data_IF_279073932140
#
_entry.id   IF_279073932140
#
_cell.length_a   1.000
_cell.length_b   1.000
_cell.length_c   1.000
_cell.angle_alpha   90.00
_cell.angle_beta   90.00
_cell.angle_gamma   90.00
#
_symmetry.space_group_name_H-M   'P 1'
#
loop_
_entity.id
_entity.type
_entity.pdbx_description
1 polymer ?
#
# COMPACT_ATOMS: atom_id res chain seq x y z
N UNK A 1 13.51 7.84 -82.13
CA UNK A 1 12.82 7.63 -80.60
C UNK A 1 12.49 8.76 -79.65
N UNK A 2 10.94 8.33 -79.80
CA UNK A 2 9.98 7.60 -79.28
C UNK A 2 10.32 7.62 -77.59
N UNK A 3 9.65 8.22 -76.84
CA UNK A 3 9.16 8.25 -75.57
C UNK A 3 8.78 9.50 -74.98
N UNK A 4 8.09 10.11 -74.87
CA UNK A 4 6.44 9.66 -74.23
C UNK A 4 5.85 9.65 -73.03
N UNK A 5 5.78 10.54 -72.68
CA UNK A 5 5.33 11.09 -71.13
C UNK A 5 4.01 11.35 -71.15
N UNK A 6 3.17 10.42 -71.25
CA UNK A 6 1.74 10.71 -70.91
C UNK A 6 1.35 11.01 -69.30
N UNK A 7 0.53 12.35 -69.26
CA UNK A 7 -0.12 12.79 -67.98
C UNK A 7 -1.07 11.52 -67.75
N UNK A 8 -0.94 10.64 -67.08
CA UNK A 8 -2.23 9.78 -66.47
C UNK A 8 -2.81 10.42 -64.73
N UNK A 9 -4.13 10.92 -65.84
CA UNK A 9 -4.62 11.51 -64.40
C UNK A 9 -5.68 10.20 -63.81
N UNK A 10 -4.97 9.81 -62.57
CA UNK A 10 -5.74 8.77 -61.99
C UNK A 10 -6.72 9.03 -61.28
N UNK A 11 -8.03 9.05 -61.57
CA UNK A 11 -9.49 9.18 -61.06
C UNK A 11 -9.29 7.80 -59.75
N UNK A 12 -9.23 8.59 -58.35
CA UNK A 12 -9.06 7.96 -57.15
C UNK A 12 -11.21 7.79 -57.24
N UNK A 13 -11.91 6.69 -57.93
CA UNK A 13 -12.76 5.97 -57.40
C UNK A 13 -12.80 5.66 -56.12
N UNK A 14 -14.19 5.69 -55.41
CA UNK A 14 -14.41 5.89 -53.86
C UNK A 14 -14.47 4.07 -53.96
N UNK A 15 -13.99 3.56 -53.00
CA UNK A 15 -14.42 1.68 -53.07
C UNK A 15 -15.24 2.23 -52.18
N UNK A 16 -16.83 1.85 -52.32
CA UNK A 16 -17.59 1.93 -51.20
C UNK A 16 -17.14 0.17 -50.76
N UNK A 17 -16.74 -0.03 -49.93
CA UNK A 17 -16.73 -1.14 -49.26
C UNK A 17 -17.98 -1.46 -47.80
N UNK A 18 -18.97 -2.33 -48.66
CA UNK A 18 -20.40 -2.57 -48.09
C UNK A 18 -19.40 -3.25 -46.51
N UNK A 19 -19.99 -3.02 -45.41
CA UNK A 19 -19.67 -3.50 -44.00
C UNK A 19 -21.22 -4.53 -44.16
N UNK A 20 -20.68 -5.81 -44.03
CA UNK A 20 -21.66 -6.83 -43.75
C UNK A 20 -21.61 -6.39 -42.20
N UNK A 21 -22.85 -5.81 -41.88
CA UNK A 21 -23.73 -5.82 -40.44
C UNK A 21 -24.14 -7.07 -40.50
N UNK A 22 -22.67 -7.91 -39.45
CA UNK A 22 -23.52 -8.71 -38.74
C UNK A 22 -24.51 -8.61 -37.26
N UNK A 23 -25.89 -8.45 -38.21
CA UNK A 23 -26.54 -8.86 -36.96
C UNK A 23 -26.60 -9.74 -35.73
N UNK A 24 -25.89 -8.55 -35.09
CA UNK A 24 -25.79 -9.86 -33.54
C UNK A 24 -27.15 -9.85 -32.65
N UNK A 25 -28.16 -11.18 -33.51
CA UNK A 25 -29.34 -10.55 -32.33
C UNK A 25 -29.25 -10.55 -30.56
N UNK A 26 -29.62 -9.92 -30.53
CA UNK A 26 -29.35 -9.69 -29.30
C UNK A 26 -31.10 -10.80 -28.34
N UNK A 27 -30.30 -11.97 -28.04
CA UNK A 27 -31.03 -12.87 -27.58
C UNK A 27 -31.40 -11.92 -25.94
N UNK A 28 -32.72 -10.94 -26.08
CA UNK A 28 -33.28 -10.64 -24.82
C UNK A 28 -33.74 -11.92 -23.87
N UNK A 29 -33.02 -12.24 -23.18
CA UNK A 29 -33.24 -13.40 -22.17
C UNK A 29 -34.20 -13.03 -21.28
N UNK A 30 -35.56 -12.51 -21.59
CA UNK A 30 -36.44 -12.27 -20.71
C UNK A 30 -36.92 -13.25 -20.01
N UNK A 31 -35.47 -12.89 -18.72
CA UNK A 31 -35.84 -13.72 -17.60
C UNK A 31 -36.76 -13.25 -16.81
N UNK A 32 -38.19 -13.25 -16.30
CA UNK A 32 -39.04 -13.19 -15.60
C UNK A 32 -38.56 -13.01 -14.16
N UNK A 33 -38.21 -11.49 -14.00
CA UNK A 33 -37.65 -11.35 -12.36
C UNK A 33 -38.57 -12.24 -11.13
N UNK A 34 -38.31 -12.64 -10.63
CA UNK A 34 -39.01 -12.86 -9.66
C UNK A 34 -39.90 -11.80 -8.81
N UNK A 35 -41.13 -12.07 -8.55
CA UNK A 35 -42.00 -10.81 -7.83
C UNK A 35 -40.81 -9.98 -6.94
N UNK A 36 -41.20 -8.64 -6.87
CA UNK A 36 -40.08 -8.57 -5.89
C UNK A 36 -41.21 -8.75 -4.50
N UNK A 37 -40.74 -9.57 -3.63
CA UNK A 37 -41.36 -9.62 -2.66
C UNK A 37 -41.30 -8.09 -1.72
N UNK A 38 -42.75 -7.64 -0.77
CA UNK A 38 -42.42 -6.38 -0.69
C UNK A 38 -41.91 -6.07 0.31
N UNK A 39 -41.16 -6.98 1.00
CA UNK A 39 -40.40 -7.34 1.90
C UNK A 39 -38.53 -6.69 2.01
N UNK A 40 -38.36 -7.12 0.13
CA UNK A 40 -36.78 -6.87 -0.25
C UNK A 40 -36.93 -5.57 -0.37
N UNK A 41 -35.81 -5.00 0.04
CA UNK A 41 -35.33 -3.52 -0.15
C UNK A 41 -34.63 -3.52 -1.70
N UNK A 42 -35.43 -2.51 -2.30
CA UNK A 42 -35.26 -2.35 -3.78
C UNK A 42 -33.71 -2.24 -4.00
N UNK A 43 -32.99 -1.48 -3.13
CA UNK A 43 -31.36 -1.50 -3.70
C UNK A 43 -30.93 -2.47 -2.88
N UNK A 44 -29.79 -3.58 -3.30
CA UNK A 44 -29.26 -3.93 -2.55
C UNK A 44 -27.95 -2.79 -1.89
N UNK A 45 -27.31 -2.33 -0.90
CA UNK A 45 -26.55 -1.63 -0.49
C UNK A 45 -25.24 -2.45 -0.75
N UNK A 46 -24.29 -2.56 -1.66
CA UNK A 46 -23.24 -3.07 -1.42
C UNK A 46 -22.46 -2.60 -0.36
N UNK A 47 -21.22 -3.09 0.38
CA UNK A 47 -20.32 -2.49 1.13
C UNK A 47 -19.61 -1.37 0.39
N UNK A 48 -19.36 -0.33 0.79
CA UNK A 48 -18.42 0.72 -0.02
C UNK A 48 -17.38 -0.22 0.32
N UNK A 49 -16.30 0.22 -0.87
CA UNK A 49 -14.63 0.08 -0.88
C UNK A 49 -14.09 0.55 0.32
N UNK A 50 -13.20 -0.11 0.85
CA UNK A 50 -12.76 0.09 1.72
C UNK A 50 -11.76 1.05 1.63
N UNK A 51 -11.24 2.66 2.13
CA UNK A 51 -10.46 3.94 1.22
C UNK A 51 -9.31 3.13 2.12
N UNK A 52 -8.37 3.38 1.06
CA UNK A 52 -7.13 3.12 1.24
C UNK A 52 -6.48 4.27 1.62
N UNK A 53 -7.29 5.80 1.49
CA UNK A 53 -6.76 6.86 2.10
C UNK A 53 -6.95 7.10 3.75
N UNK A 54 -7.35 6.44 4.07
CA UNK A 54 -7.79 5.63 5.72
C UNK A 54 -7.19 4.37 6.06
N UNK A 55 -6.01 3.91 5.78
CA UNK A 55 -5.73 2.90 6.20
C UNK A 55 -5.35 2.69 7.52
N UNK A 56 -5.86 1.36 8.20
CA UNK A 56 -5.38 1.14 9.37
C UNK A 56 -4.12 1.06 10.03
N UNK A 57 -3.57 1.79 11.12
CA UNK A 57 -2.95 2.08 11.75
C UNK A 57 -2.59 1.44 13.25
N UNK A 58 -1.22 1.04 13.74
CA UNK A 58 -1.38 0.09 14.89
C UNK A 58 -1.14 1.43 15.87
N UNK A 59 -0.95 2.67 16.53
CA UNK A 59 -1.07 3.66 16.92
C UNK A 59 -2.59 3.42 17.54
N UNK A 60 -2.93 3.92 18.77
CA UNK A 60 -4.41 4.20 19.43
C UNK A 60 -4.62 5.29 18.38
N UNK A 61 -6.30 4.81 17.90
CA UNK A 61 -6.91 5.64 16.98
C UNK A 61 -7.81 6.84 18.04
N UNK A 62 -8.05 7.59 16.92
CA UNK A 62 -9.13 8.99 17.91
C UNK A 62 -8.53 10.43 18.01
N UNK A 63 -7.03 10.12 17.59
CA UNK A 63 -6.43 11.22 17.46
C UNK A 63 -5.91 11.79 16.55
N UNK A 64 -5.82 13.20 16.21
CA UNK A 64 -5.28 14.35 15.71
C UNK A 64 -4.15 14.00 14.73
N UNK A 65 -3.24 13.51 16.32
CA UNK A 65 -1.55 13.18 15.39
C UNK A 65 -1.48 12.29 15.08
N UNK A 66 -2.19 11.23 14.98
CA UNK A 66 -2.18 9.85 14.61
C UNK A 66 -2.71 9.82 13.18
N UNK A 67 -3.89 10.59 13.21
CA UNK A 67 -4.13 10.91 11.27
C UNK A 67 -3.04 11.75 10.80
N UNK A 68 -2.50 13.02 11.45
CA UNK A 68 -1.39 13.46 10.75
C UNK A 68 -0.11 13.13 10.11
N UNK A 69 0.38 12.00 11.40
CA UNK A 69 1.07 10.79 10.92
C UNK A 69 1.21 9.50 10.09
N UNK A 70 -0.42 9.22 9.77
CA UNK A 70 -0.59 8.94 8.71
C UNK A 70 -0.63 9.61 7.04
N UNK A 71 -1.22 10.84 6.89
CA UNK A 71 -1.10 11.61 5.88
C UNK A 71 0.41 11.68 5.48
N UNK A 72 1.54 12.01 6.22
CA UNK A 72 2.51 12.49 6.05
C UNK A 72 3.20 11.47 5.72
N UNK A 73 2.83 10.25 6.46
CA UNK A 73 3.80 9.04 5.89
C UNK A 73 3.31 8.87 4.29
N UNK A 74 2.18 8.52 3.85
CA UNK A 74 1.27 8.03 2.94
C UNK A 74 1.94 9.38 1.95
N UNK A 75 1.85 10.62 1.97
CA UNK A 75 2.71 11.69 0.99
C UNK A 75 3.69 11.30 1.02
N UNK A 76 4.55 10.95 2.01
CA UNK A 76 6.11 10.61 1.64
C UNK A 76 5.96 9.36 0.63
N UNK A 77 5.27 8.25 1.13
CA UNK A 77 5.54 7.35 0.38
C UNK A 77 4.73 7.13 -1.20
N UNK A 78 4.24 7.77 -1.52
CA UNK A 78 3.15 8.02 -2.63
C UNK A 78 3.78 8.98 -3.58
N UNK A 79 4.37 9.84 -3.16
CA UNK A 79 4.63 11.39 -4.08
C UNK A 79 6.14 11.97 -3.26
N UNK A 80 6.60 11.62 -2.52
CA UNK A 80 7.51 12.14 -1.88
C UNK A 80 8.67 11.31 -1.68
N UNK A 81 9.67 11.38 -0.83
CA UNK A 81 11.14 11.22 -0.94
C UNK A 81 11.41 9.28 -0.54
N UNK A 82 10.42 8.94 -0.28
CA UNK A 82 9.98 7.38 0.17
C UNK A 82 9.73 6.66 -0.74
N UNK A 83 9.27 6.70 -2.14
CA UNK A 83 9.03 6.05 -2.85
C UNK A 83 9.53 5.12 -3.60
N UNK A 84 10.64 4.99 -3.59
CA UNK A 84 11.40 3.70 -3.55
C UNK A 84 11.21 2.28 -3.03
N UNK A 85 10.72 2.73 -1.50
CA UNK A 85 10.21 1.60 -0.60
C UNK A 85 9.06 1.39 -1.03
N UNK A 86 7.98 1.91 -1.76
CA UNK A 86 7.28 0.99 -2.29
C UNK A 86 6.97 0.46 -3.36
N UNK A 87 7.92 0.83 -3.95
CA UNK A 87 8.75 0.01 -5.74
C UNK A 87 9.46 -1.05 -5.62
N UNK A 88 10.06 -1.34 -4.26
CA UNK A 88 10.88 -2.76 -3.91
C UNK A 88 9.77 -3.81 -3.29
N UNK A 89 10.05 -4.72 -4.15
CA UNK A 89 9.58 -6.06 -2.93
C UNK A 89 10.48 -6.75 -2.65
N UNK A 90 10.35 -6.72 -0.95
CA UNK A 90 11.51 -7.37 -0.30
C UNK A 90 11.52 -8.60 -0.55
N UNK A 91 12.57 -9.52 -0.68
CA UNK A 91 12.45 -10.86 -0.56
C UNK A 91 11.72 -11.64 0.70
N UNK A 92 11.63 -11.13 1.99
CA UNK A 92 10.87 -11.36 3.15
C UNK A 92 9.32 -11.39 3.20
N UNK A 93 8.83 -10.74 2.21
CA UNK A 93 7.71 -9.92 2.46
C UNK A 93 6.88 -10.81 2.57
N UNK A 94 6.64 -12.16 2.22
CA UNK A 94 5.51 -13.04 2.14
C UNK A 94 5.56 -13.33 4.07
N UNK A 95 6.52 -13.10 4.55
CA UNK A 95 6.27 -12.95 6.37
C UNK A 95 5.57 -12.19 6.75
N UNK A 96 5.40 -10.81 6.07
CA UNK A 96 4.44 -9.65 6.67
C UNK A 96 3.57 -9.02 5.54
N UNK A 97 3.56 -9.76 4.30
CA UNK A 97 2.25 -9.33 4.22
C UNK A 97 2.14 -9.98 2.64
N UNK A 98 1.30 -11.01 2.31
CA UNK A 98 1.65 -11.59 1.49
C UNK A 98 1.04 -11.40 0.30
N UNK A 99 -0.04 -10.43 0.15
CA UNK A 99 -0.36 -9.68 -0.90
C UNK A 99 0.06 -8.41 -1.79
N UNK A 100 1.36 -8.23 -0.68
CA UNK A 100 1.97 -6.76 -1.17
C UNK A 100 2.81 -6.92 -2.55
N UNK A 101 3.49 -8.11 -3.54
CA UNK A 101 3.82 -8.05 -4.56
C UNK A 101 2.49 -7.34 -5.73
N UNK A 102 1.32 -8.01 -5.62
CA UNK A 102 0.30 -7.89 -6.17
C UNK A 102 -0.64 -6.68 -6.15
N UNK A 103 0.17 -6.12 -5.02
CA UNK A 103 -0.78 -4.59 -4.51
C UNK A 103 -0.36 -3.24 -5.57
N UNK A 104 -1.33 -2.48 -5.48
CA UNK A 104 -1.35 -1.42 -6.10
C UNK A 104 -0.31 0.07 -4.68
N UNK A 105 0.18 1.09 -5.52
CA UNK A 105 1.20 1.87 -4.60
C UNK A 105 0.73 2.48 -3.77
N UNK A 106 -0.82 2.68 -3.14
CA UNK A 106 -1.45 3.05 -2.20
C UNK A 106 -1.88 1.74 -1.01
N UNK A 107 -1.99 0.75 -1.66
CA UNK A 107 -2.03 -0.38 -0.54
C UNK A 107 -0.46 -0.61 -0.45
N UNK A 108 1.11 -0.45 -0.85
CA UNK A 108 2.18 -0.77 -0.43
C UNK A 108 2.48 0.39 -0.06
N UNK A 109 2.42 1.83 0.07
CA UNK A 109 2.34 2.60 0.96
C UNK A 109 1.85 2.61 2.55
N UNK A 110 -0.02 2.17 2.07
CA UNK A 110 -0.31 1.61 3.44
C UNK A 110 0.05 0.03 4.16
N UNK A 111 0.73 -0.32 3.75
CA UNK A 111 1.81 -1.21 4.41
C UNK A 111 2.99 -0.62 4.89
N UNK A 112 3.13 -0.07 4.40
CA UNK A 112 4.74 0.70 4.64
C UNK A 112 4.64 1.91 6.22
N UNK A 113 3.72 2.30 6.07
CA UNK A 113 3.01 3.47 6.89
C UNK A 113 2.15 2.41 8.47
N UNK A 114 2.10 1.84 7.84
CA UNK A 114 1.50 0.22 8.97
C UNK A 114 2.28 -0.52 9.57
N UNK A 115 3.26 -0.84 8.77
CA UNK A 115 4.45 -1.07 9.41
C UNK A 115 5.08 -0.20 10.50
N UNK A 116 5.49 1.19 9.77
CA UNK A 116 6.14 2.04 10.86
C UNK A 116 5.22 2.45 12.16
N UNK A 117 4.14 2.49 11.72
CA UNK A 117 2.87 2.54 13.28
C UNK A 117 3.07 0.46 14.62
N UNK A 118 3.66 -0.12 14.00
CA UNK A 118 4.22 -1.28 14.60
C UNK A 118 5.11 -0.96 15.16
N UNK A 119 6.27 -0.88 14.62
CA UNK A 119 7.87 -0.37 15.14
C UNK A 119 7.82 1.00 16.04
N UNK A 120 7.20 1.97 16.19
CA UNK A 120 6.95 2.62 16.98
C UNK A 120 6.60 2.54 18.49
N UNK A 121 5.59 1.14 18.44
CA UNK A 121 4.97 0.97 20.03
C UNK A 121 6.10 -0.03 20.46
N UNK A 122 7.05 -0.14 19.67
CA UNK A 122 8.71 -1.01 19.99
C UNK A 122 9.62 0.09 20.63
N UNK A 123 9.80 1.34 19.80
CA UNK A 123 10.72 2.29 19.74
C UNK A 123 10.66 3.52 20.80
N UNK A 124 9.23 3.56 21.01
CA UNK A 124 8.85 4.78 21.77
C UNK A 124 7.28 4.79 22.59
N UNK A 125 6.82 3.49 22.45
CA UNK A 125 5.71 3.71 22.49
C UNK A 125 4.27 4.45 22.44
N UNK A 126 5.00 4.93 21.09
CA UNK A 126 3.73 6.04 20.32
C UNK A 126 4.22 7.81 21.15
N UNK A 127 5.04 7.74 21.78
CA UNK A 127 5.34 9.12 22.32
C UNK A 127 6.08 9.46 21.23
N UNK A 128 5.87 10.64 21.34
CA UNK A 128 6.83 12.05 20.30
C UNK A 128 8.34 12.37 20.74
N UNK A 129 7.82 12.50 22.62
CA UNK A 129 8.44 13.24 22.94
C UNK A 129 9.72 12.18 23.53
N UNK A 130 9.70 11.13 23.32
CA UNK A 130 10.34 10.22 24.03
C UNK A 130 12.09 10.14 23.86
N UNK A 131 12.79 10.43 24.63
CA UNK A 131 14.39 10.45 24.23
C UNK A 131 14.99 8.89 24.53
N UNK A 132 15.75 8.34 24.12
CA UNK A 132 16.48 6.90 24.55
C UNK A 132 17.60 6.56 24.39
N UNK A 133 18.65 5.92 24.89
CA UNK A 133 19.86 5.11 24.87
C UNK A 133 20.85 6.44 25.35
N UNK A 134 20.48 6.78 26.65
CA UNK A 134 21.40 8.08 27.18
C UNK A 134 21.26 9.34 27.05
N UNK A 135 19.62 9.34 26.18
CA UNK A 135 19.99 10.91 25.63
C UNK A 135 20.37 11.14 24.48
N UNK A 136 20.57 10.05 23.47
CA UNK A 136 21.10 10.09 22.23
C UNK A 136 19.85 9.68 21.13
N UNK A 137 18.96 8.92 21.58
CA UNK A 137 17.96 8.60 20.58
C UNK A 137 16.77 9.41 20.40
N UNK A 138 15.79 10.10 19.17
CA UNK A 138 14.94 10.58 19.96
C UNK A 138 13.63 10.41 18.75
N UNK A 139 12.32 10.53 19.55
CA UNK A 139 11.51 10.41 18.45
C UNK A 139 10.36 9.37 18.54
N UNK A 140 9.37 9.06 17.36
CA UNK A 140 8.88 8.08 17.62
C UNK A 140 9.65 6.69 17.15
N UNK A 141 10.45 6.62 16.12
CA UNK A 141 11.23 5.80 15.82
C UNK A 141 12.74 5.79 16.45
N UNK A 142 12.81 6.65 17.29
CA UNK A 142 14.48 6.40 17.64
C UNK A 142 15.46 6.62 16.96
N UNK A 143 15.58 8.34 16.40
CA UNK A 143 16.27 8.15 15.73
C UNK A 143 17.92 9.20 16.17
N UNK A 144 18.62 8.60 15.69
CA UNK A 144 20.17 9.76 16.85
C UNK A 144 20.31 10.94 15.29
N UNK A 145 20.74 11.80 15.83
CA UNK A 145 20.93 13.22 15.20
C UNK A 145 22.00 13.02 13.82
N UNK A 146 22.68 12.38 14.30
CA UNK A 146 24.45 11.98 13.43
C UNK A 146 23.05 11.19 11.84
N UNK A 147 22.56 10.51 12.22
CA UNK A 147 22.03 9.50 11.44
C UNK A 147 21.04 10.25 10.62
N UNK A 148 20.54 10.84 10.75
CA UNK A 148 19.39 12.04 10.24
C UNK A 148 20.11 12.78 9.39
N UNK A 149 21.16 13.09 9.89
CA UNK A 149 21.93 14.45 9.23
C UNK A 149 22.23 13.58 7.74
N UNK A 150 23.10 12.24 8.12
CA UNK A 150 23.74 11.55 7.30
C UNK A 150 22.77 11.14 5.74
N UNK A 151 21.54 10.64 6.36
CA UNK A 151 20.36 11.07 5.43
C UNK A 151 19.40 11.99 4.94
N UNK A 152 20.06 13.15 5.22
CA UNK A 152 19.54 14.57 4.81
C UNK A 152 18.15 14.80 5.06
N UNK A 153 17.81 14.71 6.15
CA UNK A 153 16.46 14.96 7.09
C UNK A 153 16.17 16.01 7.09
N UNK A 154 14.84 16.22 6.97
CA UNK A 154 15.04 18.25 7.45
C UNK A 154 15.41 18.24 9.11
N UNK A 155 14.59 17.43 10.02
CA UNK A 155 14.79 17.10 11.17
C UNK A 155 16.46 16.83 11.53
N UNK A 156 17.10 17.36 11.94
CA UNK A 156 18.35 16.93 12.09
C UNK A 156 18.89 17.11 13.36
N UNK A 157 18.30 17.49 14.70
CA UNK A 157 18.99 17.77 16.02
C UNK A 157 17.81 16.74 17.02
N UNK A 158 17.96 16.47 18.02
CA UNK A 158 17.12 15.87 18.92
C UNK A 158 16.16 16.66 19.19
N UNK A 159 15.74 18.16 19.33
CA UNK A 159 14.44 18.49 19.50
C UNK A 159 13.31 18.83 18.43
N UNK A 160 13.95 18.53 16.85
CA UNK A 160 13.38 18.57 16.03
C UNK A 160 13.19 17.24 15.56
N UNK A 161 13.81 15.74 15.86
CA UNK A 161 13.43 14.42 16.10
C UNK A 161 12.38 13.87 16.71
N UNK A 162 11.97 15.25 18.00
CA UNK A 162 10.85 14.87 19.00
C UNK A 162 9.37 15.11 18.19
N UNK A 163 9.33 16.14 17.06
CA UNK A 163 8.08 16.47 15.87
C UNK A 163 7.82 14.95 15.50
N UNK A 164 6.44 13.97 16.11
CA UNK A 164 5.97 12.64 14.99
C UNK A 164 6.27 12.82 13.81
N UNK A 165 5.51 13.91 12.97
CA UNK A 165 6.15 14.06 11.45
C UNK A 165 7.31 14.05 10.63
N UNK A 166 7.94 15.23 11.31
CA UNK A 166 9.16 15.06 11.36
C UNK A 166 10.01 13.77 11.53
N UNK A 167 10.01 13.03 12.18
CA UNK A 167 10.83 12.15 13.06
C UNK A 167 10.01 10.50 11.73
N UNK A 168 8.85 10.48 11.71
CA UNK A 168 8.51 9.52 10.84
C UNK A 168 8.76 9.89 9.18
N UNK A 169 8.84 10.98 8.62
CA UNK A 169 9.51 11.47 7.53
C UNK A 169 10.89 10.76 7.66
N UNK A 170 11.37 11.91 8.31
CA UNK A 170 12.89 10.82 8.49
C UNK A 170 13.07 9.46 8.46
N UNK A 171 12.29 8.32 9.06
CA UNK A 171 12.54 7.49 8.86
C UNK A 171 12.41 6.60 7.87
N UNK A 172 11.34 7.17 7.25
CA UNK A 172 10.91 6.46 5.96
C UNK A 172 11.73 7.09 4.59
N UNK A 173 12.75 7.72 4.85
CA UNK A 173 13.82 8.11 4.13
C UNK A 173 14.66 7.17 4.39
N UNK A 174 15.54 6.88 5.99
CA UNK A 174 16.14 6.18 5.98
C UNK A 174 15.90 4.54 5.27
N UNK A 175 14.68 4.28 5.88
CA UNK A 175 13.79 2.44 4.86
C UNK A 175 14.63 2.91 3.60
N UNK A 176 13.93 3.73 2.85
CA UNK A 176 13.95 4.11 1.50
C UNK A 176 15.51 4.33 1.06
N UNK A 177 16.60 4.46 1.62
CA UNK A 177 17.87 3.94 1.65
C UNK A 177 18.16 2.82 1.62
N UNK A 178 17.68 2.11 2.91
CA UNK A 178 18.59 0.67 2.98
C UNK A 178 17.72 -0.70 2.87
N UNK A 179 16.21 -0.56 2.56
CA UNK A 179 15.34 -1.41 2.04
C UNK A 179 15.46 -2.19 0.40
N UNK A 180 15.81 -0.98 -0.38
CA UNK A 180 16.24 -1.19 -1.62
C UNK A 180 17.54 -2.07 -1.96
N UNK A 181 18.46 -1.08 -0.99
CA UNK A 181 19.65 -1.69 -1.11
C UNK A 181 19.93 -3.62 -0.62
N UNK A 182 18.97 -3.61 0.65
CA UNK A 182 19.09 -4.89 0.82
C UNK A 182 18.36 -5.80 0.34
N UNK A 183 17.35 -5.24 -0.08
CA UNK A 183 15.89 -6.36 -0.42
C UNK A 183 14.88 -6.95 0.28
N UNK A 184 15.48 -6.48 1.67
CA UNK A 184 14.84 -7.12 2.82
C UNK A 184 14.27 -6.30 3.81
N UNK A 185 13.80 -6.98 4.63
CA UNK A 185 12.89 -6.18 5.61
C UNK A 185 13.64 -6.26 7.41
N UNK A 186 13.43 -7.68 7.47
CA UNK A 186 14.54 -7.86 8.62
C UNK A 186 15.32 -9.06 8.17
N UNK A 187 16.29 -9.61 7.63
CA UNK A 187 17.27 -11.01 7.34
C UNK A 187 18.27 -10.53 8.15
N UNK A 188 19.24 -11.60 8.29
CA UNK A 188 20.41 -11.52 8.81
C UNK A 188 21.40 -13.22 7.75
N UNK A 189 22.27 -12.21 7.21
CA UNK A 189 23.18 -13.21 6.81
C UNK A 189 24.64 -12.81 7.63
N UNK A 190 25.42 -12.22 7.11
CA UNK A 190 27.37 -11.71 7.81
C UNK A 190 26.59 -10.66 8.64
N UNK A 191 25.58 -9.77 8.05
CA UNK A 191 24.82 -8.66 8.90
C UNK A 191 23.34 -8.71 8.82
N UNK A 192 23.13 -7.74 9.77
CA UNK A 192 21.52 -7.26 9.61
C UNK A 192 21.32 -6.62 8.50
N UNK A 193 19.88 -6.89 7.78
CA UNK A 193 19.45 -6.51 6.33
C UNK A 193 18.03 -5.75 6.52
N UNK A 194 17.95 -4.55 5.25
CA UNK A 194 16.68 -3.91 5.48
C UNK A 194 16.83 -3.21 6.85
N UNK A 195 15.37 -3.20 7.18
CA UNK A 195 14.45 -2.42 8.77
C UNK A 195 15.95 -2.74 9.74
N UNK A 196 16.18 -3.93 9.86
CA UNK A 196 16.87 -4.98 10.76
C UNK A 196 18.57 -4.13 11.06
N UNK A 197 19.01 -3.48 9.88
CA UNK A 197 20.14 -2.68 10.10
C UNK A 197 20.35 -1.94 10.99
N UNK A 198 19.03 -1.12 10.76
CA UNK A 198 18.82 0.17 11.95
C UNK A 198 18.03 0.29 13.10
N UNK A 199 17.19 -0.47 13.17
CA UNK A 199 16.09 -0.93 14.39
C UNK A 199 16.37 -1.93 14.73
N UNK A 200 16.52 -1.37 16.35
CA UNK A 200 16.98 -3.07 17.52
C UNK A 200 15.72 -4.15 17.54
N UNK A 201 14.42 -3.84 17.73
CA UNK A 201 13.21 -4.14 17.60
C UNK A 201 13.26 -5.38 16.22
N UNK A 202 13.52 -5.05 15.04
CA UNK A 202 13.62 -5.99 13.84
C UNK A 202 14.77 -7.00 14.17
N UNK A 203 15.47 -6.75 15.47
CA UNK A 203 16.16 -8.11 15.62
C UNK A 203 15.36 -8.96 16.42
N UNK A 204 14.56 -8.51 17.35
CA UNK A 204 13.99 -9.64 18.17
C UNK A 204 13.15 -10.67 17.93
N UNK A 205 13.01 -11.48 17.44
CA UNK A 205 11.58 -12.89 16.83
C UNK A 205 10.06 -12.51 17.09
N UNK A 206 10.26 -12.47 18.90
CA UNK A 206 9.27 -11.90 19.32
C UNK A 206 8.69 -10.69 18.67
N UNK A 207 9.43 -9.63 18.90
CA UNK A 207 8.50 -8.18 18.25
C UNK A 207 8.58 -8.49 17.55
N UNK A 208 8.99 -8.89 15.69
CA UNK A 208 9.22 -9.18 14.95
C UNK A 208 7.54 -10.04 14.14
N UNK A 209 7.58 -10.63 14.87
CA UNK A 209 6.19 -11.97 15.27
C UNK A 209 5.01 -11.56 15.61
N UNK A 210 5.14 -10.28 16.53
CA UNK A 210 3.57 -9.59 16.95
C UNK A 210 3.90 -8.30 15.91
N UNK A 211 4.74 -7.49 15.18
CA UNK A 211 4.81 -7.03 14.26
C UNK A 211 3.81 -7.51 12.32
N UNK A 212 4.67 -8.30 12.61
CA UNK A 212 4.11 -9.19 11.04
C UNK A 212 2.50 -9.76 11.28
N UNK A 213 2.36 -10.46 12.62
CA UNK A 213 0.91 -10.71 12.84
C UNK A 213 -0.12 -9.81 13.00
N UNK A 214 -0.06 -8.72 13.46
CA UNK A 214 -0.46 -7.80 13.09
C UNK A 214 -0.59 -7.36 11.59
N UNK A 215 0.31 -6.67 10.65
CA UNK A 215 0.38 -6.09 9.88
C UNK A 215 -0.11 -7.68 8.55
N UNK A 216 -0.30 -8.33 8.80
CA UNK A 216 -0.79 -9.27 7.85
C UNK A 216 -2.14 -9.85 7.86
N UNK A 217 -2.67 -9.14 9.01
CA UNK A 217 -4.29 -9.18 9.46
C UNK A 217 -5.02 -8.05 8.67
N UNK A 218 -4.22 -7.11 8.37
CA UNK A 218 -4.51 -5.36 7.60
C UNK A 218 -5.39 -5.93 6.42
N UNK A 219 -6.47 -5.28 5.82
CA UNK A 219 -6.82 -5.05 4.24
C UNK A 219 -6.40 -4.88 3.14
N UNK A 220 -4.86 -4.37 3.54
CA UNK A 220 -3.65 -3.98 2.83
C UNK A 220 -2.95 -4.84 2.58
N UNK A 221 -2.98 -6.32 3.26
CA UNK A 221 -2.19 -7.06 3.37
C UNK A 221 -2.82 -8.99 2.67
N UNK A 222 -4.13 -8.59 2.99
CA UNK A 222 -4.72 -9.31 2.67
C UNK A 222 -5.12 -9.65 1.02
N UNK A 223 -5.21 -11.27 0.82
CA UNK A 223 -5.62 -10.84 -1.47
C UNK A 223 -7.11 -10.31 -1.07
N UNK A 224 -7.49 -9.71 -2.48
CA UNK A 224 -8.58 -9.72 -2.68
C UNK A 224 -9.70 -10.73 -2.49
N UNK A 225 -9.83 -11.36 -2.88
CA UNK A 225 -10.23 -13.08 -2.81
C UNK A 225 -10.75 -13.24 -1.36
N UNK A 226 -10.00 -13.00 -0.37
CA UNK A 226 -9.48 -13.34 1.36
C UNK A 226 -10.79 -12.41 1.67
N UNK A 227 -10.44 -10.98 1.32
CA UNK A 227 -11.57 -10.16 1.81
C UNK A 227 -12.85 -9.93 1.57
N UNK A 228 -13.48 -10.53 0.18
CA UNK A 228 -14.23 -10.37 -0.63
C UNK A 228 -15.74 -11.13 0.16
N UNK A 229 -16.70 -10.10 0.57
CA UNK A 229 -17.66 -10.60 1.10
C UNK A 229 -18.41 -11.76 0.30
N UNK A 230 -18.43 -12.99 1.24
CA UNK A 230 -19.18 -14.08 0.70
C UNK A 230 -20.83 -13.83 0.00
N UNK A 231 -20.84 -14.32 -0.97
CA UNK A 231 -22.05 -14.55 -1.61
C UNK A 231 -23.41 -14.62 -0.78
N UNK A 232 -24.76 -14.13 -0.49
CA UNK A 232 -25.85 -14.78 0.14
C UNK A 232 -25.94 -16.25 -0.74
N UNK A 233 -26.14 -17.23 -0.09
CA UNK A 233 -26.70 -18.84 -0.72
C UNK A 233 -28.29 -18.41 -1.21
N UNK A 234 -27.98 -19.54 -2.18
CA UNK A 234 -29.61 -19.25 -3.36
C UNK A 234 -30.51 -19.80 -2.41
N UNK A 235 -30.11 -20.30 -1.49
CA UNK A 235 -31.37 -21.20 -0.53
C UNK A 235 -30.74 -21.48 0.47
N UNK A 236 -31.52 -21.91 2.08
CA UNK A 236 -31.18 -22.52 3.23
C UNK A 236 -30.85 -23.43 3.20
N UNK A 237 -29.89 -24.47 3.27
CA UNK A 237 -29.81 -25.90 3.37
C UNK A 237 -31.40 -26.28 4.56
N UNK A 238 -31.81 -27.45 4.20
CA UNK A 238 -33.09 -28.29 4.33
C UNK A 238 -32.77 -28.41 5.78
N UNK A 239 -33.97 -27.70 7.22
CA UNK A 239 -33.58 -28.27 8.51
C UNK A 239 -33.47 -29.69 8.38
N UNK A 240 -33.01 -30.41 9.25
CA UNK A 240 -32.81 -31.92 10.12
C UNK A 240 -33.43 -32.22 10.76
#
# INVERSE_FOLDING_TARGET
MHRGLLLILLIVLPVTLAAEETVLASVESTRLAPAATRLAPDQSLRPAPRSLRDPRMRWPAGTREAALWTQVMLSALEQGHARPLIETVPRDIAQWCPAYPDNPAPARAAFWAGFASTLAKYESTYRPQAVGGGGLWHGLLQILPGTAHFNKCTATTGPALRNGAANLSCALRIMARTVPRDQAISLKDSRWRGVAADWGPMRSEPKRRDMARWLSQQSYCQPIQSTRPRLRPASWPPTV
#
